data_IF_446993524264
#
_entry.id   IF_446993524264
#
_cell.length_a   1.000
_cell.length_b   1.000
_cell.length_c   1.000
_cell.angle_alpha   90.00
_cell.angle_beta   90.00
_cell.angle_gamma   90.00
#
_symmetry.space_group_name_H-M   'P 1'
#
loop_
_entity.id
_entity.type
_entity.pdbx_description
1 polymer ?
#
# COMPACT_ATOMS: atom_id res chain seq x y z
N UNK A 1 -12.27 5.83 -13.64
CA UNK A 1 -12.22 5.08 -12.58
C UNK A 1 -10.03 4.66 -12.81
N UNK A 2 -9.56 4.20 -11.99
CA UNK A 2 -7.79 4.35 -11.90
C UNK A 2 -7.31 3.32 -11.62
N UNK A 3 -6.63 2.75 -11.91
CA UNK A 3 -5.47 2.10 -11.48
C UNK A 3 -4.85 2.06 -10.10
N UNK A 4 -5.14 2.03 -9.12
CA UNK A 4 -4.53 1.88 -7.56
C UNK A 4 -3.79 0.77 -7.38
N UNK A 5 -2.55 1.23 -6.53
CA UNK A 5 -1.85 0.17 -5.50
C UNK A 5 -2.15 0.64 -4.02
N UNK A 6 -1.93 -0.52 -3.42
CA UNK A 6 -2.57 -0.08 -1.86
C UNK A 6 -1.62 -1.16 -0.90
N UNK A 7 -1.07 -0.77 0.13
CA UNK A 7 -0.82 -1.81 1.47
C UNK A 7 -1.31 -1.78 2.42
N UNK A 8 -1.96 -3.15 2.72
CA UNK A 8 -2.66 -3.07 3.92
C UNK A 8 -1.92 -3.10 5.55
N UNK A 9 -2.46 -2.22 6.30
CA UNK A 9 -1.73 -2.06 6.93
C UNK A 9 -0.74 -0.80 7.06
N UNK A 10 -0.69 0.00 5.79
CA UNK A 10 0.05 0.60 5.57
C UNK A 10 1.71 0.92 6.19
N UNK A 11 1.85 2.08 6.20
CA UNK A 11 3.25 2.31 7.09
C UNK A 11 3.74 1.26 8.11
N UNK A 12 2.77 1.18 9.18
CA UNK A 12 3.01 0.19 9.98
C UNK A 12 3.48 -1.16 10.06
N UNK A 13 2.74 -1.65 8.63
CA UNK A 13 2.78 -3.06 8.35
C UNK A 13 4.56 -2.90 7.59
N UNK A 14 4.58 -2.09 6.40
CA UNK A 14 6.07 -2.18 6.49
C UNK A 14 7.28 -2.03 7.34
N UNK A 15 6.92 -1.06 8.50
CA UNK A 15 8.20 -1.06 9.17
C UNK A 15 8.16 -2.48 10.20
N UNK A 16 7.16 -3.01 10.41
CA UNK A 16 7.10 -4.63 10.91
C UNK A 16 7.45 -5.60 9.87
N UNK A 17 7.32 -5.44 8.19
CA UNK A 17 7.93 -6.61 7.24
C UNK A 17 9.50 -6.32 7.12
N UNK A 18 10.15 -4.84 7.61
CA UNK A 18 11.28 -4.39 7.56
C UNK A 18 12.11 -5.42 8.60
N UNK A 19 11.24 -5.00 9.65
CA UNK A 19 11.88 -5.35 10.82
C UNK A 19 11.81 -7.35 11.36
N UNK A 20 10.92 -7.71 10.24
CA UNK A 20 11.05 -9.45 10.23
C UNK A 20 11.64 -9.85 9.22
N UNK A 21 12.71 -8.79 8.30
CA UNK A 21 13.48 -9.36 7.28
C UNK A 21 12.55 -10.30 6.16
N UNK A 22 11.44 -9.40 6.10
CA UNK A 22 10.30 -9.92 4.84
C UNK A 22 9.93 -9.13 3.61
N UNK A 23 9.79 -8.88 3.07
CA UNK A 23 9.46 -8.09 1.81
C UNK A 23 8.07 -7.69 2.03
N UNK A 24 7.14 -6.38 1.24
CA UNK A 24 6.30 -5.96 1.66
C UNK A 24 5.16 -6.23 0.78
N UNK A 25 4.10 -6.92 0.83
CA UNK A 25 3.28 -7.01 -0.27
C UNK A 25 2.08 -5.59 -0.55
N UNK A 26 2.01 -5.37 -1.74
CA UNK A 26 0.85 -4.03 -1.96
C UNK A 26 -0.20 -5.11 -3.36
N UNK A 27 -1.28 -4.58 -3.25
CA UNK A 27 -2.31 -4.96 -3.83
C UNK A 27 -2.46 -3.84 -5.25
N UNK A 28 -2.13 -4.55 -6.28
CA UNK A 28 -3.14 -3.66 -7.51
C UNK A 28 -4.28 -3.94 -7.93
N UNK A 29 -5.38 -2.57 -8.01
CA UNK A 29 -6.90 -2.54 -8.67
C UNK A 29 -6.66 -1.88 -9.54
N UNK A 30 -7.19 -2.78 -10.88
CA UNK A 30 -7.57 -2.20 -11.97
C UNK A 30 -9.19 -1.39 -11.78
N UNK A 31 -9.55 -0.18 -12.55
CA UNK A 31 -10.72 0.34 -12.46
C UNK A 31 -11.15 0.42 -11.08
N UNK A 32 -10.24 0.71 -10.08
CA UNK A 32 -10.80 1.30 -8.38
C UNK A 32 -11.78 2.81 -9.13
N UNK A 33 -12.68 3.19 -8.24
CA UNK A 33 -13.22 4.19 -8.02
C UNK A 33 -12.48 4.52 -6.95
N UNK A 34 -11.63 4.26 -5.79
CA UNK A 34 -11.00 5.19 -4.60
C UNK A 34 -10.52 6.18 -5.28
N UNK A 35 -9.39 6.84 -6.32
CA UNK A 35 -9.15 8.25 -6.72
C UNK A 35 -10.47 8.86 -6.91
N UNK A 36 -11.87 8.25 -7.12
CA UNK A 36 -12.53 9.45 -7.59
C UNK A 36 -13.47 9.73 -6.23
N UNK A 37 -13.52 8.63 -5.23
CA UNK A 37 -13.98 8.83 -3.86
C UNK A 37 -13.32 9.29 -2.88
N UNK A 38 -12.30 9.23 -2.71
CA UNK A 38 -11.24 9.28 -1.95
C UNK A 38 -10.10 10.98 -3.01
N UNK A 39 -10.04 11.82 -2.32
CA UNK A 39 -9.71 12.81 -2.82
C UNK A 39 -8.15 13.34 -2.62
N UNK A 40 -7.75 12.62 -2.14
CA UNK A 40 -6.18 12.55 -1.39
C UNK A 40 -5.66 10.86 -2.13
N UNK A 41 -4.29 10.93 -2.12
CA UNK A 41 -3.62 9.65 -1.51
C UNK A 41 -3.09 9.89 -0.61
N UNK A 42 -2.57 8.80 -0.07
CA UNK A 42 -1.57 8.42 1.39
C UNK A 42 -2.34 7.36 1.62
N UNK A 43 -1.46 7.43 3.29
CA UNK A 43 -2.02 6.59 4.64
C UNK A 43 -3.67 7.24 5.09
N UNK A 44 -4.50 6.35 5.14
CA UNK A 44 -5.29 6.45 5.52
C UNK A 44 -5.75 5.57 7.14
N UNK A 45 -6.10 6.78 7.84
CA UNK A 45 -5.36 6.30 9.38
C UNK A 45 -6.50 5.34 9.62
N UNK A 46 -7.60 5.77 9.44
CA UNK A 46 -9.18 5.22 9.86
C UNK A 46 -9.11 2.86 9.27
N UNK A 47 -8.35 3.39 8.11
CA UNK A 47 -8.05 1.84 7.39
C UNK A 47 -6.71 1.05 7.90
N UNK A 48 -6.14 1.45 7.84
CA UNK A 48 -4.47 1.43 8.06
C UNK A 48 -3.72 1.09 6.94
N UNK A 49 -4.96 1.37 5.74
CA UNK A 49 -4.37 1.70 4.54
C UNK A 49 -4.03 2.82 3.56
N UNK A 50 -2.03 2.14 2.74
CA UNK A 50 -1.85 3.30 1.97
C UNK A 50 -1.35 3.51 0.80
N UNK A 51 -2.27 4.17 -0.28
CA UNK A 51 -2.64 3.55 -1.37
C UNK A 51 -2.43 4.84 -2.40
N UNK A 52 -1.99 4.94 -3.92
CA UNK A 52 -1.80 5.84 -4.34
C UNK A 52 -1.70 5.28 -6.20
N UNK A 53 -2.24 6.37 -6.89
CA UNK A 53 -2.33 6.06 -8.69
C UNK A 53 -0.96 5.78 -9.07
N UNK A 54 0.11 5.66 -8.45
CA UNK A 54 0.94 5.64 -9.16
C UNK A 54 2.26 4.69 -8.17
N UNK A 55 2.67 3.66 -8.59
CA UNK A 55 3.02 3.03 -7.93
C UNK A 55 4.77 3.21 -7.30
N UNK A 56 5.60 4.12 -8.00
CA UNK A 56 6.68 4.59 -7.75
C UNK A 56 6.57 5.46 -6.65
N UNK A 57 5.35 6.66 -6.41
CA UNK A 57 5.25 7.22 -5.03
C UNK A 57 5.04 6.31 -3.94
N UNK A 58 4.23 5.11 -4.19
CA UNK A 58 4.00 4.30 -2.99
C UNK A 58 5.29 3.60 -2.58
N UNK A 59 6.21 3.16 -3.60
CA UNK A 59 7.34 2.62 -2.97
C UNK A 59 8.38 3.80 -2.24
N UNK A 60 8.40 5.22 -2.73
CA UNK A 60 8.89 6.16 -1.51
C UNK A 60 8.41 6.48 -0.47
N UNK A 61 7.07 6.33 -0.62
CA UNK A 61 6.32 6.30 0.87
C UNK A 61 6.58 5.30 1.77
N UNK A 62 6.87 3.88 1.59
CA UNK A 62 7.02 2.39 2.11
C UNK A 62 9.06 2.95 2.52
N UNK A 63 9.89 3.27 1.36
CA UNK A 63 10.63 3.85 1.86
C UNK A 63 10.64 4.78 3.17
N UNK A 64 10.19 5.59 2.81
CA UNK A 64 9.85 6.73 4.06
C UNK A 64 9.79 6.33 5.47
N UNK A 65 9.00 5.82 5.20
CA UNK A 65 7.85 4.81 6.35
C UNK A 65 9.09 3.87 6.74
N UNK A 66 9.88 3.27 6.17
CA UNK A 66 11.05 2.26 7.03
C UNK A 66 12.23 3.04 7.10
N UNK A 67 12.76 4.14 6.67
CA UNK A 67 13.71 4.47 6.46
C UNK A 67 15.02 3.76 5.79
N UNK A 68 14.48 3.06 5.29
CA UNK A 68 15.47 2.37 4.40
C UNK A 68 14.67 1.47 2.99
N UNK A 69 15.51 1.44 2.00
CA UNK A 69 14.88 0.91 0.48
C UNK A 69 14.08 -0.55 1.00
N UNK A 70 12.59 -0.46 0.49
CA UNK A 70 12.10 -1.91 0.67
C UNK A 70 12.05 -2.37 -0.35
N UNK A 71 11.93 -3.76 0.03
CA UNK A 71 11.05 -4.88 -1.24
C UNK A 71 9.64 -5.03 -1.12
N UNK A 72 9.02 -4.55 -2.20
CA UNK A 72 7.47 -4.55 -2.74
C UNK A 72 7.06 -5.15 -3.72
N UNK A 73 6.43 -6.44 -2.93
CA UNK A 73 6.13 -7.58 -3.53
C UNK A 73 4.17 -7.34 -4.34
N UNK A 74 3.92 -7.41 -5.60
CA UNK A 74 2.58 -7.62 -5.65
C UNK A 74 2.37 -8.43 -5.13
N UNK A 75 0.86 -8.58 -4.46
CA UNK A 75 -0.02 -10.01 -3.93
C UNK A 75 -1.07 -9.79 -4.53
N UNK A 76 -2.31 -10.71 -4.56
CA UNK A 76 -3.29 -10.64 -4.31
C UNK A 76 -4.38 -10.25 -3.79
N UNK A 77 -5.47 -9.67 -3.95
CA UNK A 77 -6.39 -9.29 -2.52
C UNK A 77 -6.86 -10.91 -2.33
N UNK A 78 -6.48 -11.39 -1.07
CA UNK A 78 -6.83 -12.29 -0.36
C UNK A 78 -8.07 -11.96 -0.29
N UNK A 79 -9.55 -12.98 -0.36
CA UNK A 79 -11.16 -12.16 -0.79
C UNK A 79 -10.87 -12.43 1.29
N UNK A 80 -11.03 -12.01 1.83
CA UNK A 80 -11.04 -12.06 3.59
C UNK A 80 -12.18 -13.26 3.50
N UNK A 81 -12.40 -14.78 3.93
CA UNK A 81 -13.32 -15.03 4.43
C UNK A 81 -14.08 -14.13 5.57
N UNK A 82 -15.95 -13.88 5.24
CA UNK A 82 -16.64 -13.05 6.33
C UNK A 82 -16.70 -13.49 7.85
#
# INVERSE_FOLDING_TARGET
MATIYKIIGGGEKVLQNVQAGVPTEYIKVENSDWAEKRDCNGQDFSTNIMWCTNLEILQRWADDWAGCEVELVETKEKEEPF
#
